data_IF_336017589207
#
_entry.id   IF_336017589207
#
_cell.length_a   1.000
_cell.length_b   1.000
_cell.length_c   1.000
_cell.angle_alpha   90.00
_cell.angle_beta   90.00
_cell.angle_gamma   90.00
#
_symmetry.space_group_name_H-M   'P 1'
#
loop_
_entity.id
_entity.type
_entity.pdbx_description
1 polymer ?
#
# COMPACT_ATOMS: atom_id res chain seq x y z
N UNK A 1 24.42 -1.14 7.59
CA UNK A 1 23.93 -0.67 6.25
C UNK A 1 22.82 -2.14 5.76
N UNK A 2 21.79 -1.88 5.93
CA UNK A 2 20.48 -2.97 5.28
C UNK A 2 19.85 -2.36 4.32
N UNK A 3 19.44 -3.19 3.35
CA UNK A 3 18.48 -2.73 2.37
C UNK A 3 17.16 -4.22 2.17
N UNK A 4 16.23 -3.14 1.86
CA UNK A 4 14.92 -3.81 1.83
C UNK A 4 14.14 -3.53 0.58
N UNK A 5 13.66 -4.94 0.02
CA UNK A 5 13.15 -4.83 -1.49
C UNK A 5 11.22 -5.20 -1.22
N UNK A 6 10.53 -4.61 -1.21
CA UNK A 6 9.74 -4.78 -1.57
C UNK A 6 9.15 -5.20 -2.91
N UNK A 7 8.13 -6.24 -3.31
CA UNK A 7 7.79 -6.26 -4.60
C UNK A 7 6.20 -6.58 -4.24
N UNK A 8 6.09 -5.67 -4.78
CA UNK A 8 4.59 -5.33 -5.03
C UNK A 8 3.67 -5.70 -6.09
N UNK A 9 2.09 -5.44 -5.74
CA UNK A 9 1.42 -5.54 -7.50
C UNK A 9 1.31 -4.61 -8.76
N UNK A 10 1.59 -3.16 -7.83
CA UNK A 10 2.13 -2.09 -8.87
C UNK A 10 3.33 -1.63 -8.59
N UNK A 11 3.72 -1.16 -8.06
CA UNK A 11 5.20 -0.76 -7.62
C UNK A 11 6.10 -2.05 -7.37
N UNK A 12 7.81 -1.77 -7.48
CA UNK A 12 8.87 -2.28 -6.45
C UNK A 12 9.42 -0.87 -6.00
N UNK A 13 9.25 -1.60 -4.59
CA UNK A 13 10.62 -0.02 -3.94
C UNK A 13 11.90 -0.80 -3.12
N UNK A 14 12.66 -0.39 -3.21
CA UNK A 14 14.14 -0.11 -2.48
C UNK A 14 14.38 0.79 -1.96
N UNK A 15 14.19 0.19 -0.17
CA UNK A 15 14.85 1.29 0.51
C UNK A 15 16.33 0.50 0.99
N UNK A 16 17.04 1.45 1.20
CA UNK A 16 18.80 1.41 1.88
C UNK A 16 18.90 2.32 3.19
N UNK A 17 18.84 1.56 3.97
CA UNK A 17 18.90 2.89 5.68
C UNK A 17 20.18 2.07 6.22
N UNK A 18 20.43 2.68 7.59
CA UNK A 18 21.10 2.50 8.13
C UNK A 18 19.46 2.39 9.98
N UNK A 19 19.51 1.62 10.75
CA UNK A 19 18.69 1.80 11.78
C UNK A 19 19.62 1.92 13.06
N UNK A 20 19.62 3.19 13.97
CA UNK A 20 20.00 3.11 15.04
C UNK A 20 19.37 2.39 16.52
N UNK A 21 19.96 2.50 17.33
CA UNK A 21 19.96 1.71 18.56
C UNK A 21 18.58 2.41 19.19
N UNK A 22 17.85 3.45 18.41
CA UNK A 22 16.59 4.07 18.72
C UNK A 22 15.46 3.20 18.01
N UNK A 23 15.90 2.89 17.04
CA UNK A 23 14.81 2.20 15.92
C UNK A 23 14.56 3.42 14.85
N UNK A 24 15.23 4.19 14.96
CA UNK A 24 14.97 5.44 14.01
C UNK A 24 15.88 5.39 12.39
N UNK A 25 15.15 5.07 11.39
CA UNK A 25 15.40 4.71 10.43
C UNK A 25 16.00 6.00 9.52
N UNK A 26 17.39 5.64 9.48
CA UNK A 26 18.10 6.94 8.55
C UNK A 26 18.16 6.57 7.08
N UNK A 27 17.39 6.86 6.52
CA UNK A 27 17.06 6.22 5.19
C UNK A 27 18.68 6.87 4.05
N UNK A 28 19.19 5.87 3.40
CA UNK A 28 20.45 6.54 2.36
C UNK A 28 19.92 6.29 1.15
N UNK A 29 19.17 5.76 0.55
CA UNK A 29 18.69 5.38 -0.51
C UNK A 29 17.34 4.79 -0.75
N UNK A 30 16.27 5.58 -1.55
CA UNK A 30 15.22 4.99 -2.01
C UNK A 30 14.68 5.05 -2.86
N UNK A 31 14.01 4.29 -3.77
CA UNK A 31 13.98 4.14 -5.09
C UNK A 31 12.54 3.19 -5.16
N UNK A 32 11.78 3.83 -6.41
CA UNK A 32 10.44 2.98 -6.66
C UNK A 32 10.57 3.02 -8.11
N UNK A 33 9.33 1.49 -8.32
CA UNK A 33 9.65 1.49 -9.83
C UNK A 33 8.24 1.09 -10.20
N UNK A 34 7.59 1.72 -11.34
CA UNK A 34 6.04 1.25 -11.41
C UNK A 34 6.18 0.05 -12.50
N UNK A 35 6.70 -1.08 -11.94
CA UNK A 35 6.24 -2.57 -12.45
C UNK A 35 5.03 -2.71 -13.02
N UNK A 36 3.88 -2.34 -12.52
CA UNK A 36 2.58 -2.90 -12.68
C UNK A 36 2.42 -4.82 -13.24
N UNK A 37 3.48 -5.34 -11.84
CA UNK A 37 3.49 -6.28 -11.96
C UNK A 37 2.14 -7.70 -12.10
N UNK A 38 0.98 -6.97 -11.66
CA UNK A 38 -0.43 -7.50 -11.56
C UNK A 38 -1.13 -7.15 -12.80
N UNK A 39 -0.53 -6.29 -13.86
CA UNK A 39 -1.25 -6.07 -14.54
C UNK A 39 -1.69 -7.22 -15.91
N UNK A 40 -2.75 -7.60 -16.42
CA UNK A 40 -3.50 -8.12 -17.49
C UNK A 40 -3.76 -9.60 -16.72
N UNK A 41 -3.16 -9.86 -15.17
CA UNK A 41 -2.94 -11.09 -14.81
C UNK A 41 -3.16 -10.99 -13.16
N UNK A 42 -3.37 -10.47 -12.64
CA UNK A 42 -3.79 -9.71 -11.14
C UNK A 42 -5.03 -11.23 -10.79
N UNK A 43 -6.15 -10.90 -10.91
CA UNK A 43 -7.43 -11.57 -11.34
C UNK A 43 -7.55 -13.08 -11.79
N UNK A 44 -6.63 -13.25 -12.84
CA UNK A 44 -6.31 -14.50 -13.62
C UNK A 44 -5.63 -15.38 -13.11
N UNK A 45 -4.91 -15.04 -11.68
CA UNK A 45 -3.88 -16.11 -11.20
C UNK A 45 -2.68 -16.13 -11.51
N UNK A 46 -2.14 -15.23 -12.95
CA UNK A 46 -0.69 -15.26 -13.27
C UNK A 46 -0.24 -13.82 -13.45
N UNK A 47 1.33 -13.84 -13.68
CA UNK A 47 1.93 -12.94 -14.15
C UNK A 47 1.94 -13.06 -15.63
N UNK A 48 1.69 -11.82 -16.50
CA UNK A 48 1.88 -11.80 -18.07
C UNK A 48 3.19 -11.27 -18.55
N UNK A 49 3.75 -11.91 -19.34
CA UNK A 49 5.21 -12.51 -20.02
C UNK A 49 5.83 -10.90 -20.16
N UNK A 50 5.20 -9.74 -20.17
CA UNK A 50 5.59 -8.31 -20.52
C UNK A 50 5.70 -7.91 -18.77
N UNK A 51 4.57 -7.98 -17.90
CA UNK A 51 5.10 -7.71 -16.66
C UNK A 51 5.60 -8.58 -15.89
N UNK A 52 6.00 -9.92 -16.32
CA UNK A 52 7.12 -10.55 -15.75
C UNK A 52 8.34 -9.77 -16.08
N UNK A 53 8.86 -9.52 -17.47
CA UNK A 53 9.83 -8.73 -18.26
C UNK A 53 10.41 -7.85 -17.55
N UNK A 54 9.41 -6.55 -17.09
CA UNK A 54 9.42 -5.40 -16.36
C UNK A 54 9.86 -5.89 -14.81
N UNK A 55 9.57 -6.27 -14.42
CA UNK A 55 9.86 -6.64 -12.90
C UNK A 55 11.05 -7.62 -12.61
N UNK A 56 11.66 -8.39 -13.84
CA UNK A 56 12.82 -8.84 -13.71
C UNK A 56 13.95 -7.55 -14.04
N UNK A 57 13.47 -6.79 -14.65
CA UNK A 57 14.37 -5.29 -15.39
C UNK A 57 14.60 -4.79 -14.10
N UNK A 58 13.40 -4.39 -13.63
CA UNK A 58 13.19 -3.59 -12.07
C UNK A 58 14.40 -4.19 -11.01
N UNK A 59 14.03 -5.67 -11.04
CA UNK A 59 15.40 -6.23 -10.05
C UNK A 59 16.80 -6.11 -10.25
N UNK A 60 17.00 -6.32 -11.57
CA UNK A 60 18.80 -5.78 -12.31
C UNK A 60 18.83 -4.54 -12.07
N UNK A 61 18.04 -3.52 -11.77
CA UNK A 61 18.00 -1.95 -11.45
C UNK A 61 18.74 -1.86 -10.16
N UNK A 62 17.27 -2.43 -9.81
CA UNK A 62 18.11 -2.37 -7.92
C UNK A 62 19.00 -3.03 -7.85
N UNK A 63 19.87 -4.60 -8.29
CA UNK A 63 21.16 -4.76 -8.17
C UNK A 63 22.30 -3.73 -8.10
N UNK A 64 21.87 -3.22 -9.53
CA UNK A 64 22.94 -2.22 -9.36
C UNK A 64 23.08 -1.04 -8.61
N UNK A 65 22.33 -0.87 -7.82
CA UNK A 65 22.19 0.16 -6.52
C UNK A 65 22.55 -0.75 -5.49
N UNK A 66 22.17 -1.96 -5.00
CA UNK A 66 23.06 -2.27 -3.70
C UNK A 66 24.03 -2.91 -4.25
N UNK A 67 24.91 -2.65 -5.35
CA UNK A 67 26.30 -3.03 -5.42
C UNK A 67 27.26 -1.31 -5.69
N UNK A 68 26.23 -0.67 -5.91
CA UNK A 68 26.72 0.80 -5.70
C UNK A 68 27.12 1.39 -4.70
N UNK A 69 26.13 1.40 -3.83
CA UNK A 69 26.29 1.21 -2.04
C UNK A 69 26.89 0.00 -1.50
N UNK A 70 26.92 -0.88 -1.97
CA UNK A 70 28.06 -2.08 -1.29
C UNK A 70 27.26 -3.07 -0.19
N UNK A 71 26.02 -2.43 -0.33
CA UNK A 71 24.62 -3.59 0.57
C UNK A 71 25.30 -4.88 0.22
N UNK A 72 25.39 -5.73 1.25
CA UNK A 72 25.39 -7.03 1.92
C UNK A 72 24.35 -8.01 2.36
N UNK A 73 23.63 -7.44 3.29
CA UNK A 73 22.89 -7.44 4.01
C UNK A 73 20.87 -7.06 3.57
N UNK A 74 20.17 -7.61 2.64
CA UNK A 74 19.41 -7.60 1.45
C UNK A 74 18.01 -8.51 1.99
N UNK A 75 17.19 -8.37 2.38
CA UNK A 75 15.78 -8.51 2.73
C UNK A 75 14.60 -8.03 1.67
N UNK A 76 14.47 -9.30 0.55
CA UNK A 76 13.41 -8.59 -0.27
C UNK A 76 12.32 -10.15 -0.46
N UNK A 77 11.02 -9.21 -0.07
CA UNK A 77 9.63 -9.84 0.57
C UNK A 77 8.65 -9.50 -1.32
N UNK A 78 8.36 -10.59 -1.63
CA UNK A 78 7.70 -10.56 -2.49
C UNK A 78 5.91 -10.70 -2.01
N UNK A 79 4.72 -10.20 -2.23
CA UNK A 79 3.49 -10.26 -2.10
C UNK A 79 2.16 -11.02 -2.54
N UNK A 80 1.20 -10.21 -2.95
CA UNK A 80 0.06 -10.72 -3.45
C UNK A 80 0.59 -11.04 -4.67
N UNK A 81 1.10 -9.97 -5.65
CA UNK A 81 0.88 -10.80 -7.06
C UNK A 81 1.82 -11.97 -7.41
N UNK A 82 2.81 -12.01 -6.94
CA UNK A 82 4.12 -13.06 -6.76
C UNK A 82 2.97 -14.36 -5.92
N UNK A 83 2.81 -13.82 -4.66
CA UNK A 83 1.98 -15.26 -3.67
C UNK A 83 1.05 -15.89 -5.04
N UNK A 84 0.08 -15.21 -5.19
CA UNK A 84 -1.63 -15.77 -5.72
C UNK A 84 -0.99 -16.28 -7.51
N UNK A 85 0.11 -16.04 -8.20
CA UNK A 85 -0.01 -16.18 -9.23
C UNK A 85 0.97 -18.10 -9.62
N UNK A 86 0.22 -18.50 -10.65
CA UNK A 86 0.63 -19.53 -10.80
C UNK A 86 2.56 -20.05 -11.37
N UNK A 87 2.81 -18.79 -11.86
CA UNK A 87 4.24 -18.36 -12.22
C UNK A 87 5.21 -17.73 -11.46
N UNK A 88 4.40 -17.79 -9.96
CA UNK A 88 5.07 -16.94 -8.94
C UNK A 88 6.77 -17.30 -8.82
N UNK A 89 6.68 -19.13 -8.74
CA UNK A 89 7.62 -19.12 -8.51
C UNK A 89 9.02 -19.37 -9.54
N UNK A 90 8.71 -19.02 -10.42
CA UNK A 90 9.48 -19.20 -11.95
C UNK A 90 9.51 -17.67 -12.13
N UNK A 91 9.04 -16.88 -11.53
CA UNK A 91 9.29 -15.09 -11.20
C UNK A 91 10.88 -15.49 -10.14
N UNK A 92 10.26 -15.80 -8.78
CA UNK A 92 11.30 -15.54 -8.04
C UNK A 92 12.73 -16.28 -8.74
N UNK A 93 12.86 -17.44 -8.90
CA UNK A 93 13.76 -18.08 -9.71
C UNK A 93 14.51 -17.18 -10.62
N UNK A 94 14.10 -16.47 -11.23
CA UNK A 94 14.41 -15.93 -12.62
C UNK A 94 14.83 -14.45 -11.94
N UNK A 95 14.17 -13.95 -10.77
CA UNK A 95 14.47 -13.01 -9.98
C UNK A 95 16.41 -13.23 -9.72
N UNK A 96 16.48 -14.22 -9.47
CA UNK A 96 17.63 -15.34 -8.68
C UNK A 96 19.01 -15.28 -9.29
N UNK A 97 18.59 -15.61 -10.84
CA UNK A 97 19.24 -16.16 -11.80
C UNK A 97 19.82 -14.85 -12.42
N UNK A 98 18.72 -13.48 -12.81
CA UNK A 98 19.20 -12.76 -13.41
C UNK A 98 20.13 -11.51 -12.60
N UNK A 99 19.08 -10.58 -11.55
CA UNK A 99 19.61 -9.96 -10.45
C UNK A 99 20.34 -10.43 -9.19
N UNK A 100 20.16 -11.55 -8.96
CA UNK A 100 21.54 -12.46 -7.83
C UNK A 100 20.48 -11.88 -6.24
N UNK A 101 19.09 -11.34 -6.29
CA UNK A 101 18.21 -11.15 -5.22
C UNK A 101 17.71 -12.71 -4.97
N UNK A 102 17.40 -12.39 -3.91
CA UNK A 102 16.80 -13.98 -3.24
C UNK A 102 15.22 -13.44 -2.46
N UNK A 103 14.43 -13.77 -2.95
CA UNK A 103 13.42 -13.58 -2.71
C UNK A 103 12.59 -14.12 -1.82
N UNK A 104 11.85 -13.85 -0.58
CA UNK A 104 11.16 -14.54 0.04
C UNK A 104 9.77 -14.20 -0.19
N UNK A 105 8.77 -15.09 -0.19
CA UNK A 105 7.11 -14.92 -0.32
C UNK A 105 6.47 -14.80 1.03
N UNK A 106 5.53 -14.00 1.40
CA UNK A 106 5.14 -13.88 2.41
C UNK A 106 3.72 -13.71 2.52
N UNK A 107 2.94 -14.32 3.50
CA UNK A 107 1.50 -14.10 3.33
C UNK A 107 1.07 -13.09 3.99
N UNK A 108 -0.59 -12.57 4.04
CA UNK A 108 -0.96 -11.96 4.42
C UNK A 108 -1.02 -11.01 5.56
N UNK A 109 -0.84 -12.26 6.59
CA UNK A 109 -0.85 -11.84 7.78
C UNK A 109 0.45 -11.64 8.98
N UNK A 110 1.70 -11.98 7.60
CA UNK A 110 2.51 -11.51 8.18
C UNK A 110 3.31 -10.25 7.11
N UNK A 111 3.05 -10.00 6.24
CA UNK A 111 2.58 -8.66 5.61
C UNK A 111 1.83 -7.60 6.49
N UNK A 112 0.74 -7.97 7.01
CA UNK A 112 0.13 -7.16 7.97
C UNK A 112 0.67 -6.78 9.39
N UNK A 113 1.98 -8.09 9.82
CA UNK A 113 2.68 -7.50 11.02
C UNK A 113 3.88 -6.72 10.65
N UNK A 114 4.20 -6.86 9.54
CA UNK A 114 5.74 -5.93 9.00
C UNK A 114 4.81 -4.01 8.91
N UNK A 115 3.60 -4.32 8.25
CA UNK A 115 3.18 -2.95 8.67
C UNK A 115 2.60 -2.48 10.11
N UNK A 116 2.43 -3.26 10.77
CA UNK A 116 1.68 -3.01 12.06
C UNK A 116 3.27 -2.58 13.02
N UNK A 117 4.74 -3.26 12.42
CA UNK A 117 5.93 -2.74 13.07
C UNK A 117 6.10 -1.09 12.48
N UNK A 118 6.13 -1.12 10.87
CA UNK A 118 6.35 0.11 10.47
C UNK A 118 5.47 0.87 11.38
N UNK A 119 4.46 1.22 11.42
CA UNK A 119 3.38 1.94 12.10
C UNK A 119 3.68 2.40 13.44
N UNK A 120 3.99 1.07 14.04
CA UNK A 120 4.79 1.61 15.30
C UNK A 120 6.06 2.65 15.53
N UNK A 121 6.97 2.37 14.62
CA UNK A 121 8.48 2.60 14.35
C UNK A 121 7.90 4.17 13.90
N UNK A 122 6.83 4.68 13.46
CA UNK A 122 6.48 6.03 12.73
C UNK A 122 6.00 6.69 14.25
N UNK A 123 5.64 5.85 14.73
CA UNK A 123 5.00 7.00 16.51
C UNK A 123 3.36 7.34 16.40
N UNK A 124 2.88 6.58 15.01
CA UNK A 124 1.48 6.92 14.87
C UNK A 124 0.52 6.25 15.62
N UNK A 125 0.98 4.94 16.68
CA UNK A 125 -0.37 4.64 17.07
C UNK A 125 -0.17 5.23 18.72
N UNK A 126 -1.53 4.90 19.05
CA UNK A 126 -2.20 5.71 20.33
C UNK A 126 -2.07 3.98 21.67
N UNK A 127 -2.34 4.67 22.80
CA UNK A 127 -2.63 3.67 23.59
C UNK A 127 -4.07 3.44 23.62
N UNK A 128 -5.05 3.75 22.64
CA UNK A 128 -6.38 3.08 22.47
C UNK A 128 -6.58 2.60 21.31
N UNK A 129 -7.03 1.62 21.07
CA UNK A 129 -7.19 1.09 20.18
C UNK A 129 -7.98 1.74 18.32
N UNK A 130 -6.88 1.71 17.71
CA UNK A 130 -6.69 2.28 16.33
C UNK A 130 -6.95 0.68 15.11
N UNK A 131 -7.70 1.70 13.95
CA UNK A 131 -7.71 0.70 12.78
C UNK A 131 -6.38 0.84 11.77
N UNK A 132 -5.63 0.08 11.13
CA UNK A 132 -4.61 0.09 10.34
C UNK A 132 -5.48 -0.35 9.17
N UNK A 133 -5.29 0.35 7.91
CA UNK A 133 -5.65 -0.03 6.55
C UNK A 133 -4.89 -0.03 5.89
N UNK A 134 -4.08 -0.61 5.18
CA UNK A 134 -2.93 -1.07 4.47
C UNK A 134 -3.56 -1.20 2.53
N UNK A 135 -3.64 0.10 1.87
CA UNK A 135 -4.20 -0.65 0.65
C UNK A 135 -3.09 -0.63 -0.29
N UNK A 136 -2.88 -1.83 -0.56
CA UNK A 136 -1.82 -2.51 -2.16
C UNK A 136 -2.69 -2.60 -3.20
N UNK A 137 -2.11 -3.12 -4.09
CA UNK A 137 -2.23 -3.23 -5.58
C UNK A 137 -3.21 -4.30 -5.72
N UNK A 138 -2.92 -5.81 -4.91
CA UNK A 138 -3.27 -7.14 -5.10
C UNK A 138 -4.24 -6.98 -4.00
N UNK A 139 -3.89 -6.73 -2.58
CA UNK A 139 -4.62 -7.18 -1.53
C UNK A 139 -4.87 -5.69 -0.53
N UNK A 140 -5.65 -5.53 0.67
CA UNK A 140 -5.77 -4.48 1.49
C UNK A 140 -5.13 -5.48 3.04
N UNK A 141 -4.71 -4.31 3.73
CA UNK A 141 -4.83 -5.40 5.08
C UNK A 141 -5.59 -4.51 6.29
N UNK A 142 -6.07 -5.01 6.90
CA UNK A 142 -6.45 -4.51 8.67
C UNK A 142 -5.93 -4.81 9.30
N UNK A 143 -5.24 -4.26 10.71
CA UNK A 143 -5.64 -4.60 11.58
C UNK A 143 -5.76 -3.54 13.36
N UNK A 144 -6.37 -4.10 13.77
CA UNK A 144 -6.82 -3.63 15.38
C UNK A 144 -5.98 -3.54 16.01
N UNK A 145 -5.31 -2.81 16.75
CA UNK A 145 -4.04 -2.70 17.53
C UNK A 145 -4.23 -1.09 18.31
N UNK A 146 -3.45 -1.17 18.82
CA UNK A 146 -2.27 0.01 20.24
C UNK A 146 -1.57 -0.22 19.88
N UNK A 147 -0.12 0.54 20.50
CA UNK A 147 0.85 0.84 20.42
C UNK A 147 1.92 -0.31 20.79
N UNK A 148 0.73 -1.04 21.96
CA UNK A 148 1.68 -2.73 22.37
C UNK A 148 1.30 -3.88 21.61
N UNK A 149 0.47 -4.07 21.03
CA UNK A 149 -0.50 -5.48 20.17
C UNK A 149 -1.10 -5.26 19.40
N UNK A 150 -1.49 -6.17 18.56
CA UNK A 150 -2.17 -6.28 17.69
C UNK A 150 -3.20 -7.15 18.00
N UNK A 151 -4.48 -6.98 18.06
CA UNK A 151 -6.01 -7.38 18.72
C UNK A 151 -6.21 -8.51 17.87
N UNK A 152 -6.35 -8.21 16.21
CA UNK A 152 -7.09 -8.74 15.27
C UNK A 152 -6.13 -8.04 13.92
N UNK A 153 -6.33 -8.56 13.19
CA UNK A 153 -5.81 -8.72 11.93
C UNK A 153 -6.22 -9.69 10.61
N UNK A 154 -6.32 -9.40 9.70
CA UNK A 154 -6.41 -9.88 8.14
C UNK A 154 -5.93 -9.07 7.06
N UNK A 155 -6.01 -10.01 5.73
CA UNK A 155 -5.77 -9.27 4.51
C UNK A 155 -6.57 -9.98 3.38
N UNK A 156 -7.14 -9.57 2.97
CA UNK A 156 -8.10 -9.50 1.87
C UNK A 156 -7.43 -9.26 -0.06
N UNK A 157 -8.10 -9.99 -0.67
CA UNK A 157 -7.90 -9.63 -2.24
C UNK A 157 -8.93 -8.38 -2.52
N UNK A 158 -8.41 -7.56 -1.94
CA UNK A 158 -9.38 -6.20 -2.40
C UNK A 158 -8.17 -5.06 -3.13
N UNK A 159 -7.26 -5.60 -3.41
CA UNK A 159 -6.45 -4.02 -3.83
C UNK A 159 -7.07 -3.59 -4.99
N UNK A 160 -6.23 -2.45 -4.93
CA UNK A 160 -6.71 -1.50 -5.88
C UNK A 160 -6.57 -1.35 -7.71
N UNK A 161 -5.60 -2.79 -7.81
CA UNK A 161 -5.24 -3.00 -9.00
C UNK A 161 -6.39 -4.17 -9.36
N UNK A 162 -6.70 -5.36 -7.91
CA UNK A 162 -7.51 -6.16 -8.45
C UNK A 162 -9.07 -5.48 -8.45
N UNK A 163 -9.44 -4.71 -7.94
CA UNK A 163 -10.63 -3.62 -7.86
C UNK A 163 -10.86 -3.04 -9.35
N UNK A 164 -10.19 -2.27 -10.16
CA UNK A 164 -9.44 -2.06 -11.03
C UNK A 164 -10.00 -2.56 -12.21
N UNK A 165 -9.17 -4.34 -12.02
CA UNK A 165 -9.53 -4.78 -13.32
C UNK A 165 -10.71 -5.42 -13.65
N UNK A 166 -11.57 -5.51 -12.74
CA UNK A 166 -12.74 -5.79 -11.84
C UNK A 166 -13.97 -5.06 -12.36
N UNK A 167 -13.79 -3.54 -12.21
CA UNK A 167 -15.03 -2.76 -11.97
C UNK A 167 -14.47 -1.18 -12.86
N UNK A 168 -13.53 -1.17 -13.55
CA UNK A 168 -12.81 0.11 -14.15
C UNK A 168 -12.88 -0.52 -15.39
N UNK A 169 -13.74 -0.29 -16.33
CA UNK A 169 -13.60 -0.53 -17.59
C UNK A 169 -13.20 0.84 -18.62
N UNK A 170 -12.75 1.20 -20.03
CA UNK A 170 -12.50 1.83 -20.24
C UNK A 170 -12.62 3.48 -20.10
N UNK A 171 -12.05 4.04 -19.02
CA UNK A 171 -11.60 4.63 -18.35
C UNK A 171 -12.65 5.93 -18.32
N UNK A 172 -13.96 5.19 -17.89
CA UNK A 172 -15.14 6.17 -17.58
C UNK A 172 -15.22 6.65 -16.31
N UNK A 173 -16.02 7.24 -15.72
CA UNK A 173 -16.33 7.23 -14.52
C UNK A 173 -17.40 6.31 -14.21
N UNK A 174 -17.00 5.74 -12.69
CA UNK A 174 -17.89 4.84 -11.64
C UNK A 174 -19.38 5.27 -11.83
N UNK A 175 -20.11 4.46 -12.57
CA UNK A 175 -21.47 4.54 -12.35
C UNK A 175 -22.03 4.54 -10.75
N UNK A 176 -23.40 4.71 -10.25
CA UNK A 176 -23.64 4.31 -9.05
C UNK A 176 -23.86 2.95 -8.78
N UNK A 177 -24.75 2.42 -9.77
CA UNK A 177 -24.94 0.77 -9.73
C UNK A 177 -23.05 0.47 -9.55
N UNK A 178 -22.28 0.58 -10.37
CA UNK A 178 -20.89 -0.13 -10.13
C UNK A 178 -20.25 -0.04 -8.82
N UNK A 179 -20.65 1.49 -8.14
CA UNK A 179 -19.98 1.98 -6.68
C UNK A 179 -20.98 0.78 -5.67
N UNK A 180 -22.77 0.36 -6.07
CA UNK A 180 -22.66 -0.42 -5.00
C UNK A 180 -22.86 -1.53 -5.28
N UNK A 181 -22.52 -2.06 -6.47
CA UNK A 181 -21.71 -3.26 -6.65
C UNK A 181 -20.48 -3.78 -5.76
N UNK A 182 -19.54 -2.67 -6.10
CA UNK A 182 -18.41 -2.35 -5.22
C UNK A 182 -18.72 -2.66 -3.28
N UNK A 183 -19.32 -2.14 -3.43
CA UNK A 183 -19.95 -1.94 -1.80
C UNK A 183 -20.92 -3.05 -0.87
N UNK A 184 -21.10 -3.81 -1.99
CA UNK A 184 -21.75 -5.36 -2.04
C UNK A 184 -20.73 -6.33 -1.69
N UNK A 185 -19.31 -5.80 -2.49
CA UNK A 185 -18.54 -7.08 -3.02
C UNK A 185 -18.08 -7.01 -1.50
N UNK A 186 -17.66 -5.51 -1.23
CA UNK A 186 -16.95 -5.33 0.35
C UNK A 186 -17.99 -5.79 1.93
N UNK A 187 -19.10 -5.99 1.66
CA UNK A 187 -19.74 -5.99 2.41
C UNK A 187 -19.93 -7.47 2.87
N UNK A 188 -19.86 -8.20 1.94
CA UNK A 188 -19.65 -9.99 1.87
C UNK A 188 -18.08 -10.39 2.26
N UNK A 189 -17.21 -9.37 1.57
CA UNK A 189 -15.82 -9.71 1.55
C UNK A 189 -14.94 -9.23 3.11
N UNK A 190 -15.02 -8.24 3.81
CA UNK A 190 -14.94 -8.38 5.16
C UNK A 190 -16.02 -8.35 5.94
N UNK A 191 -16.62 -9.24 5.85
CA UNK A 191 -17.53 -9.87 7.14
C UNK A 191 -17.16 -10.31 8.57
N UNK A 192 -15.96 -10.74 8.51
CA UNK A 192 -15.43 -10.56 9.73
C UNK A 192 -14.73 -9.10 10.44
N UNK A 193 -13.96 -8.38 9.12
CA UNK A 193 -13.97 -6.79 9.85
C UNK A 193 -15.36 -6.14 10.81
N UNK A 194 -16.73 -6.65 9.69
CA UNK A 194 -17.63 -6.19 10.44
C UNK A 194 -18.48 -6.54 12.14
N UNK A 195 -17.41 -7.71 11.89
CA UNK A 195 -17.62 -8.40 13.31
C UNK A 195 -16.81 -8.19 14.91
N UNK A 196 -15.99 -7.88 14.01
CA UNK A 196 -14.58 -7.46 15.17
C UNK A 196 -14.31 -5.91 15.59
N UNK A 197 -14.75 -4.60 14.73
CA UNK A 197 -14.67 -3.21 14.47
C UNK A 197 -15.72 -3.09 15.86
N UNK A 198 -16.86 -4.00 15.93
CA UNK A 198 -17.59 -3.70 17.02
C UNK A 198 -17.18 -3.82 18.61
N UNK A 199 -16.69 -4.38 18.82
CA UNK A 199 -15.85 -5.28 19.82
C UNK A 199 -14.63 -4.39 20.80
N UNK A 200 -13.78 -3.78 19.33
CA UNK A 200 -12.41 -3.11 20.09
C UNK A 200 -12.93 -1.41 19.55
N UNK A 201 -14.11 -1.40 19.04
CA UNK A 201 -14.57 -0.07 18.69
C UNK A 201 -13.12 0.96 18.18
N UNK A 202 -12.38 1.05 17.53
CA UNK A 202 -11.30 1.91 16.81
C UNK A 202 -11.69 2.99 16.91
N UNK A 203 -10.87 4.36 17.52
CA UNK A 203 -11.29 5.79 17.00
C UNK A 203 -10.79 6.43 15.98
N UNK A 204 -9.50 5.66 15.74
CA UNK A 204 -8.86 6.44 14.89
C UNK A 204 -8.31 5.49 13.39
N UNK A 205 -8.52 5.65 12.60
CA UNK A 205 -8.24 5.03 10.95
C UNK A 205 -6.52 5.59 10.34
N UNK A 206 -5.88 4.62 10.82
CA UNK A 206 -4.23 4.81 9.96
C UNK A 206 -4.23 4.87 8.93
N UNK A 207 -4.27 5.23 7.80
CA UNK A 207 -4.20 4.48 6.34
C UNK A 207 -2.45 4.55 6.18
N UNK A 208 -1.86 3.35 5.40
CA UNK A 208 -0.66 3.49 4.87
C UNK A 208 -0.70 3.15 3.55
N UNK A 209 0.79 2.98 2.84
CA UNK A 209 0.87 2.71 1.60
C UNK A 209 0.84 3.97 0.77
N UNK A 210 0.60 4.06 -0.45
CA UNK A 210 1.34 5.49 -1.51
C UNK A 210 -0.40 6.03 -1.75
N UNK A 211 -1.41 5.25 -1.66
CA UNK A 211 -2.63 5.87 -1.77
C UNK A 211 -2.72 7.12 -0.75
N UNK A 212 -2.70 6.38 0.23
CA UNK A 212 -2.60 7.41 1.10
C UNK A 212 -1.91 8.73 1.51
N UNK A 213 -0.85 8.21 1.06
CA UNK A 213 0.41 9.87 1.05
C UNK A 213 -0.15 10.21 -0.36
N UNK A 214 -0.88 10.13 -1.38
CA UNK A 214 -1.08 11.03 -2.51
C UNK A 214 -2.26 11.76 -1.90
N UNK A 215 -3.21 11.37 -1.00
CA UNK A 215 -4.52 11.49 -0.23
C UNK A 215 -3.71 12.80 0.68
N UNK A 216 -2.78 13.00 1.18
CA UNK A 216 -2.06 13.95 2.34
C UNK A 216 -1.52 15.11 1.19
N UNK A 217 -0.93 14.25 0.04
CA UNK A 217 -0.08 15.55 -0.49
C UNK A 217 -1.47 16.16 -1.42
N UNK A 218 -2.18 15.40 -1.99
CA UNK A 218 -3.56 16.17 -2.58
C UNK A 218 -4.10 17.42 -1.85
N UNK A 219 -3.94 16.97 -0.30
CA UNK A 219 -4.92 17.47 0.77
C UNK A 219 -3.81 18.90 0.73
N UNK A 220 -2.75 19.15 0.96
CA UNK A 220 -1.44 19.87 1.42
C UNK A 220 -1.07 21.05 0.05
N UNK A 221 -1.17 20.46 -0.44
CA UNK A 221 -1.16 20.97 -2.14
C UNK A 221 -1.58 22.51 -2.27
N UNK A 222 -0.41 23.38 -2.20
CA UNK A 222 -0.61 24.94 -2.38
C UNK A 222 -0.68 25.35 -1.00
N UNK A 223 -0.81 24.30 0.32
CA UNK A 223 -0.94 25.04 1.71
C UNK A 223 0.66 25.58 2.35
N UNK A 224 1.06 26.16 2.72
CA UNK A 224 2.57 26.65 3.72
C UNK A 224 2.82 25.29 3.82
N UNK A 225 2.74 24.15 4.18
CA UNK A 225 3.42 22.76 5.07
C UNK A 225 2.77 22.00 4.14
N UNK A 226 3.52 21.66 3.10
CA UNK A 226 3.07 20.23 1.61
C UNK A 226 3.71 19.44 2.61
N UNK A 227 2.62 18.30 2.42
CA UNK A 227 3.22 17.32 2.99
C UNK A 227 4.01 16.12 2.27
N UNK A 228 5.26 15.54 2.31
CA UNK A 228 6.47 14.66 1.79
C UNK A 228 6.50 13.19 2.62
N UNK A 229 6.38 12.11 2.24
CA UNK A 229 6.32 10.93 2.65
C UNK A 229 7.85 10.66 3.12
N UNK A 230 8.99 11.30 2.65
CA UNK A 230 10.47 11.25 3.00
C UNK A 230 10.52 11.95 4.11
N UNK A 231 9.92 13.24 4.34
CA UNK A 231 10.19 13.89 5.45
C UNK A 231 9.17 13.66 6.84
N UNK A 232 7.69 13.99 6.28
CA UNK A 232 6.94 13.50 7.38
C UNK A 232 6.27 11.79 7.37
N UNK A 233 6.64 12.03 9.16
CA UNK A 233 6.21 10.61 9.44
C UNK A 233 4.61 10.04 9.62
N UNK A 234 3.52 11.47 9.29
CA UNK A 234 2.26 11.24 9.68
C UNK A 234 1.73 12.42 8.80
N UNK A 235 0.55 11.92 8.73
CA UNK A 235 -0.07 14.21 8.41
C UNK A 235 -1.97 13.10 8.95
N UNK A 236 -2.49 14.65 9.59
CA UNK A 236 -3.64 14.27 10.12
C UNK A 236 -4.56 15.00 9.16
N UNK A 237 -5.43 14.05 8.69
CA UNK A 237 -6.88 14.64 7.86
C UNK A 237 -7.64 15.17 8.73
N UNK A 238 -8.37 16.53 8.07
CA UNK A 238 -9.59 17.01 8.51
C UNK A 238 -10.52 16.17 7.90
N UNK A 239 -11.69 15.72 8.46
CA UNK A 239 -12.81 14.63 8.43
C UNK A 239 -13.17 14.89 6.60
N UNK A 240 -13.86 15.98 6.71
CA UNK A 240 -14.30 17.30 5.67
C UNK A 240 -13.77 17.30 4.30
N UNK A 241 -12.26 17.67 5.15
CA UNK A 241 -11.31 17.67 3.69
C UNK A 241 -11.00 16.18 2.77
N UNK A 242 -10.81 15.21 3.33
CA UNK A 242 -10.40 14.06 3.05
C UNK A 242 -11.52 13.74 2.45
N UNK A 243 -12.99 13.79 3.10
CA UNK A 243 -14.25 13.19 2.45
C UNK A 243 -14.58 13.68 0.85
N UNK A 244 -14.80 14.95 0.87
CA UNK A 244 -14.73 16.01 -0.18
C UNK A 244 -13.31 15.58 -1.20
N UNK A 245 -12.73 15.23 -0.92
CA UNK A 245 -11.43 14.80 -1.66
C UNK A 245 -11.91 13.74 -2.15
N UNK A 246 -11.99 12.20 -1.68
CA UNK A 246 -12.41 11.02 -2.09
C UNK A 246 -13.53 11.08 -2.96
N UNK A 247 -14.53 11.94 -2.82
CA UNK A 247 -15.98 12.16 -3.05
C UNK A 247 -15.63 12.40 -4.82
N UNK A 248 -14.70 13.50 -4.92
CA UNK A 248 -14.19 14.51 -5.86
C UNK A 248 -13.53 13.39 -7.07
N UNK A 249 -12.64 12.34 -6.27
CA UNK A 249 -11.93 11.34 -6.93
C UNK A 249 -12.88 10.09 -7.73
N UNK A 250 -13.74 9.64 -6.55
CA UNK A 250 -14.82 9.36 -7.21
C UNK A 250 -15.58 9.60 -8.07
N UNK A 251 -16.04 10.61 -8.71
CA UNK A 251 -17.14 10.97 -9.61
C UNK A 251 -16.25 11.85 -10.47
N UNK A 252 -14.96 11.31 -10.75
CA UNK A 252 -14.07 12.09 -12.08
C UNK A 252 -13.88 11.02 -13.03
N UNK A 253 -13.65 11.43 -14.10
CA UNK A 253 -13.05 10.28 -15.01
C UNK A 253 -11.47 10.80 -15.02
N UNK A 254 -10.74 9.43 -15.79
CA UNK A 254 -9.36 9.44 -15.78
C UNK A 254 -8.48 10.61 -16.13
N UNK A 255 -9.15 11.34 -17.41
CA UNK A 255 -8.44 12.74 -17.72
C UNK A 255 -8.10 13.82 -16.32
N UNK A 256 -9.93 14.14 -15.83
CA UNK A 256 -9.76 15.12 -14.33
C UNK A 256 -8.70 14.85 -13.24
N UNK A 257 -9.04 13.23 -12.90
CA UNK A 257 -8.06 12.63 -12.06
C UNK A 257 -6.17 13.17 -12.47
N UNK A 258 -5.98 13.21 -14.09
CA UNK A 258 -4.67 13.13 -14.34
C UNK A 258 -4.45 14.51 -14.36
N UNK A 259 -4.88 15.69 -13.84
CA UNK A 259 -5.14 17.17 -13.80
C UNK A 259 -5.03 17.44 -12.70
N UNK A 260 -5.59 16.46 -11.60
CA UNK A 260 -5.14 17.20 -10.31
C UNK A 260 -4.19 17.11 -9.36
N UNK A 261 -4.26 18.41 -8.50
CA UNK A 261 -3.09 18.93 -8.24
C UNK A 261 -2.27 17.63 -7.06
N UNK A 262 -1.43 17.39 -7.09
CA UNK A 262 -0.66 16.72 -5.98
C UNK A 262 -0.57 15.09 -6.66
N UNK A 263 -1.34 14.92 -7.04
CA UNK A 263 -1.53 13.36 -7.96
C UNK A 263 -0.41 12.95 -9.07
N UNK A 264 0.35 12.59 -8.57
CA UNK A 264 1.38 11.37 -9.63
C UNK A 264 1.12 10.78 -10.60
N UNK A 265 1.23 10.71 -11.53
CA UNK A 265 0.13 9.70 -12.98
C UNK A 265 0.64 8.38 -12.70
N UNK A 266 1.94 8.15 -12.00
CA UNK A 266 1.75 6.46 -11.12
C UNK A 266 0.60 5.77 -10.71
N UNK A 267 -0.21 6.86 -9.82
CA UNK A 267 -1.53 6.95 -8.93
C UNK A 267 -2.78 7.16 -9.47
N UNK A 268 -2.41 7.35 -10.89
CA UNK A 268 -4.11 8.06 -11.13
C UNK A 268 -5.50 7.16 -11.63
N UNK A 269 -4.58 5.75 -11.60
CA UNK A 269 -5.85 4.87 -11.76
C UNK A 269 -6.03 3.89 -10.18
N UNK A 270 -5.40 3.46 -9.79
CA UNK A 270 -5.17 3.23 -8.26
C UNK A 270 -6.09 4.20 -7.44
N UNK A 271 -5.71 4.86 -7.54
CA UNK A 271 -6.59 6.23 -6.61
C UNK A 271 -7.95 6.20 -6.42
N UNK A 272 -8.48 5.79 -7.47
CA UNK A 272 -9.75 5.59 -7.54
C UNK A 272 -10.38 4.73 -6.90
N UNK A 273 -10.30 3.38 -6.78
CA UNK A 273 -10.08 1.91 -5.97
C UNK A 273 -10.03 2.55 -4.79
N UNK A 274 -8.56 2.78 -4.37
CA UNK A 274 -8.61 3.16 -2.82
C UNK A 274 -9.55 4.24 -2.41
N UNK A 275 -9.71 5.46 -3.12
CA UNK A 275 -10.87 6.16 -2.74
C UNK A 275 -12.42 5.68 -2.37
N UNK A 276 -12.62 4.87 -3.32
CA UNK A 276 -14.00 4.13 -3.13
C UNK A 276 -14.16 3.14 -1.55
N UNK A 277 -13.07 2.31 -1.45
CA UNK A 277 -13.00 1.65 -0.50
C UNK A 277 -12.32 2.54 1.23
N UNK A 278 -11.58 3.33 0.62
CA UNK A 278 -11.27 4.33 2.13
C UNK A 278 -12.58 5.30 2.38
N UNK A 279 -13.48 5.65 1.68
CA UNK A 279 -14.86 6.26 1.68
C UNK A 279 -16.16 5.19 2.33
N UNK A 280 -15.88 4.43 1.83
CA UNK A 280 -16.64 2.88 2.19
C UNK A 280 -16.18 2.89 4.02
N UNK A 281 -14.77 2.47 4.07
CA UNK A 281 -15.18 2.33 5.45
C UNK A 281 -15.02 3.17 6.61
N UNK A 282 -14.71 4.15 5.87
CA UNK A 282 -14.81 5.77 7.08
C UNK A 282 -16.49 6.04 7.62
N UNK A 283 -17.31 5.55 6.68
CA UNK A 283 -18.45 5.98 6.50
C UNK A 283 -19.34 4.60 7.15
N UNK A 284 -18.90 3.65 6.83
CA UNK A 284 -19.64 2.28 7.63
C UNK A 284 -19.02 1.89 9.16
N UNK A 285 -17.87 2.67 9.21
CA UNK A 285 -17.88 2.26 10.76
C UNK A 285 -17.57 3.48 11.11
N UNK A 286 -18.34 5.03 11.07
CA UNK A 286 -18.36 6.07 11.75
C UNK A 286 -17.04 6.66 12.11
N UNK A 287 -15.84 6.09 11.72
CA UNK A 287 -14.78 6.82 11.43
C UNK A 287 -14.48 8.49 11.64
N UNK A 288 -14.13 8.93 12.66
CA UNK A 288 -13.73 10.50 13.17
C UNK A 288 -12.34 11.04 12.49
N UNK A 289 -11.26 10.34 12.80
CA UNK A 289 -9.71 10.47 13.08
C UNK A 289 -9.49 9.89 11.84
N UNK A 290 -8.55 10.08 11.06
CA UNK A 290 -8.19 10.00 10.08
C UNK A 290 -6.63 10.22 9.25
N UNK A 291 -5.63 9.76 9.43
CA UNK A 291 -3.91 9.74 10.01
C UNK A 291 -3.52 9.06 8.52
N UNK A 292 -2.61 9.99 7.78
CA UNK A 292 -1.54 8.85 6.77
C UNK A 292 -0.52 7.97 7.53
N UNK A 293 0.18 7.05 7.68
CA UNK A 293 1.34 6.53 8.00
C UNK A 293 2.16 7.08 6.80
N UNK A 294 3.61 7.46 6.07
CA UNK A 294 4.36 7.05 5.68
C UNK A 294 5.21 5.76 6.03
N UNK A 295 5.34 5.01 7.07
CA UNK A 295 5.62 3.91 7.25
C UNK A 295 4.98 2.68 6.92
N UNK A 296 5.10 1.84 6.21
CA UNK A 296 4.68 0.58 6.35
C UNK A 296 5.10 -0.80 5.79
N UNK A 297 5.19 -1.44 4.77
CA UNK A 297 5.97 -3.08 4.36
C UNK A 297 7.13 -2.50 4.71
N UNK A 298 7.94 -1.65 3.83
CA UNK A 298 9.48 -1.74 3.78
C UNK A 298 10.16 -1.51 5.10
N UNK A 299 9.37 -0.13 5.72
CA UNK A 299 9.90 0.07 7.28
C UNK A 299 9.62 -0.56 8.08
N UNK A 300 8.82 -1.65 8.31
CA UNK A 300 8.35 -2.46 8.95
C UNK A 300 9.25 -4.12 8.95
N UNK A 301 10.02 -3.92 7.57
CA UNK A 301 11.03 -5.17 7.36
C UNK A 301 12.25 -5.03 8.07
N UNK A 302 12.37 -3.14 7.92
CA UNK A 302 14.20 -2.92 8.34
C UNK A 302 14.23 -2.54 9.67
N UNK A 303 12.96 -2.45 10.36
CA UNK A 303 12.88 -2.12 11.89
C UNK A 303 12.83 -3.59 12.62
N UNK A 304 12.48 -4.72 11.65
CA UNK A 304 12.45 -6.41 11.89
C UNK A 304 13.79 -7.47 11.64
N UNK A 305 14.65 -6.65 11.19
CA UNK A 305 16.07 -7.03 10.64
C UNK A 305 17.21 -6.85 11.44
#
# INVERSE_FOLDING_TARGET
MKAVIDIGTNTFHLLIANVDHQNNINIIYKNTIAVKLGEGGVNKGYITEQAFARGISALEEFRLQLDNYQVLDVLATATAAVRDAANGQEFIKQAFIKAKIKISMIDGLQEAEYIYTGAKGAGVLSNSTDLIMDIGGGSVEFMICNQDQIFWKNSYQLGAARLLADFYQHHERLTKTVIEDIHQLFKSKLSDLFIEIPKYKPSKLIGTAGSFDSFATMISFGKPEVYDANQNRFFNFEKLEIMNLLQSIIHSNHEQRAKMNGLIPLRVDMILMASVITQFIINEFNIHQIVTCSYSLKEGLILSS
#
